data_IF_149760066290
#
_entry.id   IF_149760066290
#
_cell.length_a   1.000
_cell.length_b   1.000
_cell.length_c   1.000
_cell.angle_alpha   90.00
_cell.angle_beta   90.00
_cell.angle_gamma   90.00
#
_symmetry.space_group_name_H-M   'P 1'
#
loop_
_entity.id
_entity.type
_entity.pdbx_description
1 polymer ?
#
# COMPACT_ATOMS: atom_id res chain seq x y z
N UNK A 1 -54.39 -27.35 3.98
CA UNK A 1 -53.33 -28.20 3.49
C UNK A 1 -53.33 -28.01 2.05
N UNK A 2 -53.86 -26.31 1.70
CA UNK A 2 -53.83 -26.16 0.37
C UNK A 2 -53.33 -24.89 0.02
N UNK A 3 -52.15 -24.34 0.32
CA UNK A 3 -51.77 -22.93 0.57
C UNK A 3 -50.00 -23.65 0.14
N UNK A 4 -49.39 -23.98 0.16
CA UNK A 4 -48.05 -24.72 -0.56
C UNK A 4 -47.91 -25.14 -1.95
N UNK A 5 -49.11 -25.43 -2.19
CA UNK A 5 -48.28 -26.17 -4.19
C UNK A 5 -48.72 -24.53 -5.29
N UNK A 6 -49.11 -23.69 -4.86
CA UNK A 6 -49.53 -22.58 -5.40
C UNK A 6 -47.99 -21.53 -6.32
N UNK A 7 -47.49 -22.18 -5.44
CA UNK A 7 -45.47 -20.71 -5.14
C UNK A 7 -44.90 -21.54 -6.36
N UNK A 8 -45.02 -22.65 -6.68
CA UNK A 8 -43.52 -23.63 -7.38
C UNK A 8 -43.92 -23.23 -8.91
N UNK A 9 -45.60 -22.93 -9.72
CA UNK A 9 -45.37 -22.91 -10.84
C UNK A 9 -45.40 -21.43 -11.54
N UNK A 10 -44.64 -21.14 -11.19
CA UNK A 10 -43.47 -19.48 -11.46
C UNK A 10 -42.46 -19.65 -12.13
N UNK A 11 -42.26 -20.67 -12.64
CA UNK A 11 -41.02 -21.02 -13.26
C UNK A 11 -41.12 -22.02 -14.58
N UNK A 12 -41.83 -21.40 -15.93
CA UNK A 12 -41.38 -21.81 -17.00
C UNK A 12 -42.26 -20.52 -17.74
N UNK A 13 -41.13 -20.21 -18.67
CA UNK A 13 -41.48 -19.25 -19.91
C UNK A 13 -40.58 -17.90 -19.80
N UNK A 14 -39.51 -17.77 -20.29
CA UNK A 14 -39.33 -17.20 -21.65
C UNK A 14 -37.89 -17.25 -22.02
N UNK A 15 -37.65 -17.58 -23.11
CA UNK A 15 -36.57 -18.09 -23.26
C UNK A 15 -35.92 -17.14 -24.73
N UNK A 16 -35.06 -16.22 -24.88
CA UNK A 16 -34.27 -15.81 -25.80
C UNK A 16 -34.64 -14.85 -26.76
N UNK A 17 -35.10 -13.54 -27.20
CA UNK A 17 -34.19 -13.33 -28.47
C UNK A 17 -33.59 -11.72 -28.08
N UNK A 18 -32.19 -11.65 -27.68
CA UNK A 18 -31.83 -9.99 -28.32
C UNK A 18 -30.57 -10.24 -28.93
N UNK A 19 -30.24 -10.79 -29.74
CA UNK A 19 -29.27 -10.48 -30.81
C UNK A 19 -28.69 -8.96 -30.82
N UNK A 20 -27.43 -8.66 -30.56
CA UNK A 20 -27.18 -7.82 -30.46
C UNK A 20 -26.56 -7.45 -31.97
N UNK A 21 -26.74 -6.00 -32.04
CA UNK A 21 -26.03 -5.31 -33.33
C UNK A 21 -25.49 -3.98 -32.16
N UNK A 22 -24.31 -4.30 -31.17
CA UNK A 22 -23.35 -3.70 -31.29
C UNK A 22 -22.11 -3.30 -32.34
N UNK A 23 -22.49 -2.53 -32.95
CA UNK A 23 -21.85 -1.67 -34.22
C UNK A 23 -20.96 -0.49 -33.56
N UNK A 24 -19.70 -0.68 -34.17
CA UNK A 24 -18.64 -0.69 -33.56
C UNK A 24 -18.48 0.81 -34.92
N UNK A 25 -18.58 1.46 -34.90
CA UNK A 25 -18.51 2.57 -35.89
C UNK A 25 -17.36 3.54 -35.39
N UNK A 26 -16.45 3.22 -36.04
CA UNK A 26 -15.11 4.37 -36.02
C UNK A 26 -14.92 5.56 -35.90
N UNK A 27 -15.35 6.12 -34.75
CA UNK A 27 -14.90 7.62 -34.95
C UNK A 27 -13.67 7.99 -34.29
N UNK A 28 -12.21 7.40 -34.94
CA UNK A 28 -11.42 7.94 -34.74
C UNK A 28 -11.65 9.44 -35.59
N UNK A 29 -11.39 10.73 -34.35
CA UNK A 29 -11.37 11.95 -34.95
C UNK A 29 -9.68 11.60 -35.55
N UNK A 30 -9.29 12.34 -36.50
CA UNK A 30 -8.58 12.42 -37.30
C UNK A 30 -7.44 13.70 -36.53
N UNK A 31 -6.73 13.25 -35.51
CA UNK A 31 -6.08 14.32 -34.89
C UNK A 31 -5.25 15.15 -35.61
N UNK A 32 -5.84 15.84 -36.40
CA UNK A 32 -4.82 16.66 -36.79
C UNK A 32 -3.83 17.09 -35.88
N UNK A 33 -2.45 16.94 -36.09
CA UNK A 33 -0.80 16.74 -35.56
C UNK A 33 -0.90 18.47 -36.15
N UNK A 34 -1.26 19.02 -35.54
CA UNK A 34 -0.76 20.56 -35.10
C UNK A 34 0.33 20.52 -35.99
N UNK A 35 1.03 21.56 -37.02
CA UNK A 35 2.18 21.87 -37.50
C UNK A 35 2.85 22.58 -36.42
N UNK A 36 4.64 22.43 -36.58
CA UNK A 36 5.31 24.00 -36.65
C UNK A 36 5.24 24.35 -34.87
N UNK A 37 6.15 22.93 -34.17
CA UNK A 37 7.13 23.80 -33.15
C UNK A 37 8.76 23.45 -33.63
N UNK A 38 9.04 24.36 -34.01
CA UNK A 38 10.52 24.51 -34.24
C UNK A 38 10.96 24.58 -33.09
N UNK A 39 10.98 23.82 -32.43
CA UNK A 39 12.66 23.69 -30.88
C UNK A 39 13.47 22.87 -31.39
N UNK A 40 14.55 23.28 -31.52
CA UNK A 40 15.50 22.86 -31.79
C UNK A 40 16.27 21.78 -30.92
N UNK A 41 16.90 20.64 -31.12
CA UNK A 41 16.67 19.32 -29.88
C UNK A 41 17.87 20.04 -28.86
N UNK A 42 18.04 19.49 -28.12
CA UNK A 42 18.54 20.52 -26.86
C UNK A 42 19.65 19.69 -26.61
N UNK A 43 20.55 20.50 -26.78
CA UNK A 43 22.04 19.74 -27.02
C UNK A 43 23.19 20.14 -25.64
N UNK A 44 23.87 19.18 -26.10
CA UNK A 44 24.78 19.06 -24.73
C UNK A 44 25.58 20.43 -23.97
N UNK A 45 25.60 21.00 -24.24
CA UNK A 45 25.90 22.77 -24.14
C UNK A 45 25.03 23.07 -23.28
N UNK A 46 23.58 22.99 -23.96
CA UNK A 46 22.21 23.66 -23.07
C UNK A 46 22.60 23.31 -21.68
N UNK A 47 22.95 21.81 -21.43
CA UNK A 47 22.73 20.84 -20.06
C UNK A 47 23.82 21.42 -19.58
N UNK A 48 25.01 21.46 -19.67
CA UNK A 48 26.25 22.34 -18.71
C UNK A 48 25.91 23.73 -18.53
N UNK A 49 25.55 24.58 -19.68
CA UNK A 49 24.74 26.14 -18.93
C UNK A 49 23.64 25.97 -17.62
N UNK A 50 23.19 25.18 -17.63
CA UNK A 50 22.25 24.68 -16.55
C UNK A 50 22.71 24.10 -15.14
N UNK A 51 23.69 23.44 -15.53
CA UNK A 51 24.77 22.63 -14.49
C UNK A 51 25.65 24.20 -13.61
N UNK A 52 25.95 25.17 -14.67
CA UNK A 52 26.95 26.13 -13.98
C UNK A 52 26.28 27.25 -13.45
N UNK A 53 24.92 27.53 -13.54
CA UNK A 53 24.19 28.24 -12.90
C UNK A 53 23.79 28.22 -11.17
N UNK A 54 23.77 26.91 -10.62
CA UNK A 54 23.73 26.95 -9.47
C UNK A 54 25.40 27.18 -8.12
N UNK A 55 24.93 28.67 -8.49
CA UNK A 55 25.74 29.26 -7.27
C UNK A 55 25.19 29.24 -5.77
N UNK A 56 25.84 28.60 -5.06
CA UNK A 56 25.71 28.74 -3.36
C UNK A 56 25.07 29.92 -3.10
N UNK A 57 24.19 30.64 -2.61
CA UNK A 57 23.33 31.63 -2.03
C UNK A 57 23.88 31.78 -0.86
N UNK A 58 25.58 32.90 -1.01
CA UNK A 58 26.02 33.65 0.17
C UNK A 58 25.45 34.36 1.17
N UNK A 59 24.82 34.17 2.03
CA UNK A 59 23.86 34.72 3.34
C UNK A 59 25.04 35.96 3.41
N UNK A 60 24.63 37.19 2.69
CA UNK A 60 24.75 38.43 3.56
C UNK A 60 24.98 38.39 5.07
N UNK A 61 25.54 38.45 5.80
CA UNK A 61 25.67 38.96 7.66
C UNK A 61 24.86 40.38 7.23
N UNK A 62 23.78 40.39 7.91
CA UNK A 62 22.91 41.98 8.55
C UNK A 62 23.43 41.69 10.07
N UNK A 63 24.15 42.72 10.36
CA UNK A 63 24.48 43.11 11.76
C UNK A 63 23.96 43.33 12.65
N UNK A 64 23.45 43.05 13.68
CA UNK A 64 22.59 43.44 14.89
C UNK A 64 23.41 43.26 15.84
N UNK A 65 23.89 44.64 16.48
CA UNK A 65 24.41 44.06 17.77
C UNK A 65 23.71 43.91 18.93
N UNK A 66 24.58 43.55 20.24
CA UNK A 66 24.83 43.52 21.65
C UNK A 66 25.86 42.59 22.09
N UNK A 67 26.83 43.64 22.48
CA UNK A 67 27.19 44.15 23.86
C UNK A 67 28.08 42.24 24.12
N UNK A 68 29.62 42.68 24.08
CA UNK A 68 30.04 41.56 25.13
C UNK A 68 30.23 42.05 26.78
N UNK A 69 30.66 40.80 28.07
CA UNK A 69 31.80 41.23 28.24
C UNK A 69 32.30 39.90 28.27
N UNK A 70 33.64 39.91 28.91
CA UNK A 70 34.46 38.35 28.46
C UNK A 70 34.31 37.82 30.05
N UNK A 71 34.60 36.83 29.73
CA UNK A 71 34.76 36.15 31.15
C UNK A 71 35.80 34.66 30.43
N UNK A 72 36.78 34.55 30.91
CA UNK A 72 37.93 33.23 30.84
C UNK A 72 37.45 32.37 31.48
N UNK A 73 37.35 31.29 30.56
CA UNK A 73 36.97 29.96 31.44
C UNK A 73 37.08 29.15 30.06
N UNK A 74 38.40 27.88 30.20
CA UNK A 74 38.28 26.85 30.02
C UNK A 74 37.32 25.66 30.62
N UNK A 75 36.87 25.26 28.95
CA UNK A 75 36.32 24.06 28.87
C UNK A 75 35.77 23.67 27.55
N UNK A 76 36.21 22.29 27.48
CA UNK A 76 35.24 22.04 26.06
C UNK A 76 34.16 21.91 25.70
N UNK A 77 33.58 22.06 24.50
CA UNK A 77 33.28 20.91 23.76
C UNK A 77 31.71 21.35 22.50
N UNK A 78 31.17 23.15 22.73
CA UNK A 78 30.05 23.66 22.36
C UNK A 78 30.23 24.03 20.87
N UNK A 79 31.41 23.96 20.45
CA UNK A 79 31.48 24.93 19.42
C UNK A 79 31.62 23.64 17.60
N UNK A 80 31.33 22.67 17.81
CA UNK A 80 31.74 21.92 16.66
C UNK A 80 30.05 21.46 16.69
N UNK A 81 28.95 21.56 17.35
CA UNK A 81 27.58 21.41 17.05
C UNK A 81 27.08 21.11 15.53
N UNK A 82 27.45 22.27 14.95
CA UNK A 82 27.17 21.95 13.27
C UNK A 82 27.99 21.84 12.10
N UNK A 83 29.46 21.09 12.54
CA UNK A 83 30.31 20.64 11.33
C UNK A 83 30.07 19.52 11.10
N UNK A 84 30.89 19.21 10.09
CA UNK A 84 30.93 17.62 10.01
C UNK A 84 31.94 16.86 10.72
N UNK A 85 32.63 17.48 11.45
CA UNK A 85 33.60 17.03 12.34
C UNK A 85 32.78 16.14 13.41
N UNK A 86 31.71 17.60 14.01
CA UNK A 86 30.79 17.67 15.14
C UNK A 86 29.80 16.30 14.51
N UNK A 87 29.62 16.22 13.71
CA UNK A 87 28.67 14.82 13.39
C UNK A 87 29.21 13.94 13.54
N UNK A 88 29.99 13.19 13.04
CA UNK A 88 31.35 12.17 13.66
C UNK A 88 31.67 11.11 14.34
N UNK A 89 31.50 12.28 15.47
CA UNK A 89 31.92 11.98 16.70
C UNK A 89 30.64 11.86 17.58
N UNK A 90 29.61 12.50 17.39
CA UNK A 90 28.36 11.75 17.61
C UNK A 90 27.96 10.75 17.38
N UNK A 91 28.35 10.27 15.96
CA UNK A 91 27.53 9.11 15.42
C UNK A 91 28.45 7.64 16.29
N UNK A 92 30.24 8.17 16.48
CA UNK A 92 30.68 7.04 17.31
C UNK A 92 30.25 6.78 19.37
N UNK A 93 29.60 7.75 19.34
CA UNK A 93 29.11 8.07 20.57
C UNK A 93 27.90 7.00 21.00
N UNK A 94 26.86 7.19 19.59
CA UNK A 94 25.96 6.80 20.23
C UNK A 94 26.14 4.97 19.52
N UNK A 95 26.86 4.82 18.56
CA UNK A 95 27.36 3.03 18.17
C UNK A 95 27.66 2.57 19.65
N UNK A 96 28.25 3.27 20.58
CA UNK A 96 29.08 2.43 21.86
C UNK A 96 28.35 2.24 23.40
N UNK A 97 27.48 3.18 23.36
CA UNK A 97 26.62 2.93 24.17
C UNK A 97 25.54 2.38 24.57
N UNK A 98 24.67 1.67 23.11
CA UNK A 98 23.34 1.06 23.38
C UNK A 98 23.49 -0.21 22.58
N UNK A 99 24.31 -0.61 21.84
CA UNK A 99 24.74 -2.43 21.78
C UNK A 99 25.58 -3.53 22.24
N UNK A 100 26.61 -2.64 23.08
CA UNK A 100 27.70 -3.84 23.71
C UNK A 100 26.65 -4.81 25.16
N UNK A 101 25.88 -3.82 25.74
CA UNK A 101 25.17 -4.03 27.07
C UNK A 101 23.88 -5.28 26.64
N UNK A 102 23.30 -5.18 26.00
CA UNK A 102 22.08 -5.68 25.21
C UNK A 102 22.17 -7.26 25.03
N UNK A 103 23.51 -7.48 23.83
CA UNK A 103 23.63 -8.46 23.31
C UNK A 103 24.44 -9.67 24.28
N UNK A 104 25.49 -9.26 25.73
CA UNK A 104 25.80 -9.91 26.37
C UNK A 104 24.86 -10.61 27.50
N UNK A 105 24.07 -10.02 27.30
CA UNK A 105 22.77 -10.59 28.72
C UNK A 105 21.69 -11.33 27.89
N UNK A 106 21.51 -11.01 26.82
CA UNK A 106 20.83 -12.08 26.00
C UNK A 106 21.47 -13.09 25.69
N UNK A 107 22.56 -13.62 25.06
CA UNK A 107 23.62 -14.31 25.12
C UNK A 107 23.31 -15.69 26.56
N UNK A 108 23.77 -14.82 27.61
CA UNK A 108 24.13 -15.86 28.80
C UNK A 108 22.24 -16.16 28.87
N UNK A 109 21.70 -15.75 28.35
CA UNK A 109 20.22 -16.49 29.24
C UNK A 109 20.19 -17.93 28.04
N UNK A 110 20.56 -17.84 26.77
CA UNK A 110 20.34 -18.35 25.47
C UNK A 110 21.29 -19.74 25.75
N UNK A 111 23.00 -19.44 26.79
CA UNK A 111 23.68 -20.73 26.75
C UNK A 111 23.53 -21.34 28.38
N UNK A 112 22.44 -20.48 29.10
CA UNK A 112 21.88 -21.39 30.55
C UNK A 112 20.12 -22.39 30.34
N UNK A 113 20.25 -21.64 29.34
CA UNK A 113 18.64 -22.69 28.88
C UNK A 113 19.29 -23.87 28.01
N UNK A 114 20.21 -24.23 26.92
CA UNK A 114 20.83 -24.97 26.15
C UNK A 114 21.85 -25.98 27.35
N UNK A 115 22.11 -25.72 28.61
CA UNK A 115 23.28 -26.71 29.11
C UNK A 115 21.88 -27.32 30.27
N UNK A 116 20.89 -27.11 30.56
CA UNK A 116 19.71 -28.00 31.13
C UNK A 116 19.06 -28.82 30.33
N UNK A 117 18.82 -28.80 29.22
CA UNK A 117 18.27 -30.06 28.22
C UNK A 117 19.36 -30.75 27.80
N UNK A 118 20.81 -31.08 27.94
CA UNK A 118 21.18 -32.42 27.75
C UNK A 118 21.34 -33.02 29.05
N UNK A 119 20.54 -34.22 29.00
CA UNK A 119 20.22 -35.14 29.84
C UNK A 119 18.95 -35.48 30.16
N UNK A 120 18.40 -36.26 28.77
CA UNK A 120 17.42 -37.07 29.01
C UNK A 120 17.82 -37.40 27.20
N UNK A 121 18.06 -38.63 27.06
CA UNK A 121 17.42 -39.99 26.28
C UNK A 121 17.11 -39.07 25.17
N UNK A 122 17.87 -40.07 24.07
CA UNK A 122 17.44 -40.03 22.54
C UNK A 122 15.98 -40.63 22.55
N UNK A 123 15.05 -39.84 21.77
CA UNK A 123 14.12 -40.57 20.64
C UNK A 123 14.49 -39.35 19.01
N UNK A 124 14.48 -40.15 17.98
CA UNK A 124 14.80 -38.80 16.97
C UNK A 124 12.90 -38.88 16.49
N UNK A 125 12.82 -37.75 16.98
CA UNK A 125 11.29 -37.01 16.77
C UNK A 125 11.55 -36.20 15.74
N UNK A 126 10.99 -37.33 14.40
CA UNK A 126 10.85 -36.75 12.78
C UNK A 126 10.26 -35.77 13.52
N UNK A 127 10.66 -34.59 12.95
CA UNK A 127 9.60 -33.29 12.61
C UNK A 127 8.70 -33.16 11.89
N UNK A 128 7.56 -33.53 12.31
CA UNK A 128 6.21 -33.47 11.71
C UNK A 128 5.85 -32.07 10.74
N UNK A 129 6.79 -31.96 10.35
CA UNK A 129 6.27 -30.74 9.15
C UNK A 129 4.68 -31.03 9.36
N UNK A 130 4.14 -29.82 10.17
CA UNK A 130 2.22 -29.85 9.90
C UNK A 130 2.48 -29.17 8.45
N UNK A 131 1.21 -29.86 7.58
CA UNK A 131 1.12 -29.45 6.47
C UNK A 131 0.60 -28.20 6.74
N UNK A 132 1.89 -27.20 6.07
CA UNK A 132 1.47 -25.57 6.06
C UNK A 132 0.39 -25.56 5.06
N UNK A 133 -1.43 -25.63 5.21
CA UNK A 133 -2.16 -25.24 4.12
C UNK A 133 -2.13 -24.52 3.04
N UNK A 134 -1.33 -25.07 2.09
CA UNK A 134 -0.70 -24.12 0.97
C UNK A 134 -1.90 -22.73 0.76
N UNK A 135 -1.08 -22.29 1.36
CA UNK A 135 -1.31 -20.40 1.24
C UNK A 135 -2.35 -20.14 0.07
N UNK A 136 -3.13 -19.80 -0.25
CA UNK A 136 -4.31 -19.48 -1.19
C UNK A 136 -3.60 -18.05 -1.92
N UNK A 137 -2.87 -18.37 -2.91
CA UNK A 137 -2.56 -17.04 -3.93
C UNK A 137 -3.83 -16.25 -4.61
N UNK A 138 -3.20 -14.51 -4.21
CA UNK A 138 -3.99 -13.63 -4.31
C UNK A 138 -2.75 -12.44 -5.27
N UNK A 139 -3.26 -11.52 -5.72
CA UNK A 139 -3.03 -10.57 -6.36
C UNK A 139 -3.77 -9.69 -6.90
N UNK A 140 -3.47 -8.27 -6.06
CA UNK A 140 -4.33 -6.70 -6.18
C UNK A 140 -3.89 -6.56 -7.55
N UNK A 141 -4.45 -5.87 -8.54
CA UNK A 141 -4.47 -4.96 -9.89
C UNK A 141 -4.39 -3.69 -9.26
N UNK A 142 -3.77 -2.74 -9.79
CA UNK A 142 -3.83 -1.11 -9.95
C UNK A 142 -5.72 -1.02 -9.28
N UNK A 143 -5.38 -0.09 -8.68
CA UNK A 143 -6.90 0.29 -8.30
C UNK A 143 -7.52 1.80 -9.34
N UNK A 144 -9.02 1.26 -9.98
CA UNK A 144 -9.17 2.42 -10.87
C UNK A 144 -10.22 3.52 -10.19
N UNK A 145 -9.96 4.75 -10.19
CA UNK A 145 -10.21 5.83 -10.16
C UNK A 145 -10.77 6.41 -8.71
N UNK A 146 -9.87 6.32 -7.98
CA UNK A 146 -9.24 6.63 -6.93
C UNK A 146 -7.92 7.55 -6.70
N UNK A 147 -7.51 8.07 -6.22
CA UNK A 147 -6.04 8.56 -6.24
C UNK A 147 -4.83 8.06 -5.22
N UNK A 148 -3.72 8.36 -5.65
CA UNK A 148 -2.54 7.37 -5.26
C UNK A 148 -2.92 7.88 -3.36
N UNK A 149 -3.08 9.10 -3.27
CA UNK A 149 -3.12 9.08 -1.76
C UNK A 149 -4.29 8.14 -0.72
N UNK A 150 -5.45 8.18 -1.64
CA UNK A 150 -6.51 7.45 -0.66
C UNK A 150 -5.91 5.83 -1.28
N UNK A 151 -5.06 5.49 -2.71
CA UNK A 151 -4.60 4.22 -2.62
C UNK A 151 -3.95 3.90 -2.02
N UNK A 152 -2.87 4.29 -1.48
CA UNK A 152 -1.74 4.03 -0.43
C UNK A 152 -2.25 3.03 0.95
N UNK A 153 -2.84 4.52 2.11
CA UNK A 153 -3.35 3.54 2.91
C UNK A 153 -4.27 2.09 2.51
N UNK A 154 -5.21 2.23 1.53
CA UNK A 154 -5.15 1.12 1.23
C UNK A 154 -4.95 -0.29 1.25
N UNK A 155 -3.77 -0.08 0.21
CA UNK A 155 -3.13 -1.23 -0.30
C UNK A 155 -2.01 -1.78 0.87
N UNK A 156 -1.40 -0.72 1.60
CA UNK A 156 -0.86 -1.46 2.67
C UNK A 156 -1.53 -1.88 3.60
N UNK A 157 -3.29 -2.16 3.65
CA UNK A 157 -3.74 -2.50 4.67
C UNK A 157 -4.63 -3.85 4.48
N UNK A 158 -4.85 -3.65 2.88
CA UNK A 158 -5.26 -4.85 2.49
C UNK A 158 -4.11 -5.80 1.93
N UNK A 159 -2.66 -5.89 2.13
CA UNK A 159 -1.32 -6.43 2.51
C UNK A 159 -0.89 -6.81 3.83
N UNK A 160 -1.91 -6.17 4.57
CA UNK A 160 -1.30 -6.80 5.69
C UNK A 160 -2.42 -7.51 6.20
N UNK A 161 -3.84 -7.12 5.62
CA UNK A 161 -4.98 -7.92 6.52
C UNK A 161 -4.71 -9.22 5.17
N UNK A 162 -3.79 -9.57 4.50
CA UNK A 162 -4.55 -10.76 3.42
C UNK A 162 -3.07 -11.87 4.16
N UNK A 163 -1.93 -10.97 4.34
CA UNK A 163 -0.77 -11.95 5.14
C UNK A 163 -1.08 -12.52 6.40
N UNK A 164 -2.09 -11.48 7.13
CA UNK A 164 -2.43 -12.12 9.08
C UNK A 164 -3.33 -13.32 8.27
N UNK A 165 -3.86 -13.05 7.49
CA UNK A 165 -5.18 -14.62 7.37
C UNK A 165 -4.44 -15.46 6.21
N UNK A 166 -3.39 -15.62 6.22
CA UNK A 166 -2.51 -16.77 5.19
C UNK A 166 -2.47 -16.76 4.13
N UNK A 167 -3.17 -15.70 3.40
CA UNK A 167 -2.74 -15.02 2.00
C UNK A 167 -1.53 -14.86 1.52
N UNK A 168 -0.69 -15.60 -0.12
CA UNK A 168 0.33 -15.35 -0.08
C UNK A 168 0.27 -14.19 -1.31
N UNK A 169 0.71 -12.78 -0.77
CA UNK A 169 0.13 -11.83 -2.22
C UNK A 169 1.49 -12.29 -3.30
N UNK A 170 0.95 -12.21 -3.99
CA UNK A 170 1.92 -12.08 -5.50
C UNK A 170 2.16 -11.05 -6.15
N UNK A 171 3.07 -10.39 -7.10
CA UNK A 171 3.28 -9.37 -7.84
C UNK A 171 2.34 -9.00 -8.33
N UNK A 172 2.01 -7.60 -8.87
CA UNK A 172 0.45 -7.42 -9.70
C UNK A 172 1.16 -7.81 -11.24
N UNK A 173 2.24 -8.09 -11.77
CA UNK A 173 2.69 -8.61 -12.94
C UNK A 173 2.64 -9.92 -12.84
N UNK A 174 2.60 -10.73 -11.81
CA UNK A 174 2.68 -12.35 -11.92
C UNK A 174 1.50 -13.16 -12.16
N UNK A 175 1.07 -13.69 -13.47
CA UNK A 175 -0.30 -14.48 -13.34
C UNK A 175 -0.47 -15.51 -12.91
N UNK A 176 0.55 -15.97 -12.08
CA UNK A 176 0.39 -17.64 -11.10
C UNK A 176 -0.50 -17.46 -10.09
N UNK A 177 -1.13 -16.39 -10.15
CA UNK A 177 -2.04 -16.24 -9.28
C UNK A 177 -3.32 -16.94 -9.19
N UNK A 178 -3.70 -17.92 -8.28
CA UNK A 178 -4.76 -18.93 -7.77
C UNK A 178 -6.35 -17.46 -8.28
N UNK A 179 -6.08 -16.58 -7.58
CA UNK A 179 -7.10 -15.29 -7.78
C UNK A 179 -6.75 -13.67 -7.88
N UNK A 180 -7.40 -12.95 -8.56
CA UNK A 180 -7.10 -12.15 -8.81
C UNK A 180 -7.91 -10.52 -8.50
N UNK A 181 -7.97 -9.87 -7.54
CA UNK A 181 -8.80 -9.06 -7.19
C UNK A 181 -8.40 -7.40 -8.23
N UNK A 182 -9.57 -7.05 -8.55
CA UNK A 182 -9.46 -6.26 -9.40
C UNK A 182 -10.27 -4.93 -8.51
N UNK A 183 -10.12 -4.06 -8.32
CA UNK A 183 -10.70 -2.84 -7.57
C UNK A 183 -10.87 -1.46 -8.20
N UNK A 184 -12.50 -0.94 -8.31
CA UNK A 184 -12.70 0.17 -8.64
C UNK A 184 -13.41 1.28 -7.93
N UNK A 185 -12.80 2.49 -7.67
CA UNK A 185 -13.51 3.37 -6.67
C UNK A 185 -13.97 4.48 -7.00
N UNK A 186 -14.67 5.08 -6.68
CA UNK A 186 -15.79 6.46 -6.36
C UNK A 186 -15.53 7.41 -5.33
N UNK A 187 -15.30 8.49 -5.39
CA UNK A 187 -15.86 9.43 -4.55
C UNK A 187 -16.46 10.29 -4.51
N UNK A 188 -17.87 10.62 -4.21
CA UNK A 188 -18.89 11.72 -4.19
C UNK A 188 -19.45 12.37 -2.96
N UNK A 189 -19.77 13.46 -2.98
CA UNK A 189 -20.68 14.47 -1.71
C UNK A 189 -22.22 14.31 -2.24
N UNK A 190 -22.48 13.72 -0.80
CA UNK A 190 -23.73 13.27 -0.69
C UNK A 190 -24.14 13.39 1.00
N UNK A 191 -25.68 13.51 1.03
CA UNK A 191 -26.10 14.10 2.79
C UNK A 191 -25.35 15.03 3.81
N UNK A 192 -24.20 16.01 2.59
CA UNK A 192 -23.62 16.60 3.41
C UNK A 192 -22.38 15.78 3.96
N UNK A 193 -21.91 14.89 3.72
CA UNK A 193 -20.64 14.26 4.04
C UNK A 193 -20.17 13.96 2.29
N UNK A 194 -19.28 13.15 2.08
CA UNK A 194 -18.55 12.25 0.87
C UNK A 194 -18.87 10.71 1.49
N UNK A 195 -19.47 10.39 0.13
CA UNK A 195 -19.52 8.13 0.18
C UNK A 195 -18.78 7.97 -0.56
N UNK A 196 -18.07 7.08 0.17
CA UNK A 196 -16.49 6.11 -1.48
C UNK A 196 -17.47 5.30 -1.50
N UNK A 197 -17.83 4.78 -3.26
CA UNK A 197 -18.20 3.38 -3.00
C UNK A 197 -17.20 2.76 -4.21
N UNK A 198 -17.33 1.26 -3.61
CA UNK A 198 -16.36 0.44 -4.49
C UNK A 198 -16.76 -0.87 -4.58
N UNK A 199 -16.10 -1.16 -5.60
CA UNK A 199 -16.46 -2.34 -6.41
C UNK A 199 -15.04 -3.50 -6.48
N UNK A 200 -15.42 -4.45 -5.70
CA UNK A 200 -13.80 -5.23 -6.28
C UNK A 200 -14.37 -6.70 -7.41
N UNK A 201 -14.20 -6.41 -8.20
CA UNK A 201 -14.32 -8.26 -9.05
C UNK A 201 -12.92 -8.98 -8.78
N UNK A 202 -13.70 -10.10 -8.43
CA UNK A 202 -12.81 -11.60 -7.68
C UNK A 202 -13.39 -12.28 -9.36
N UNK A 203 -11.49 -12.65 -9.64
CA UNK A 203 -11.12 -13.22 -10.71
C UNK A 203 -10.46 -14.11 -10.64
N UNK A 204 -10.21 -15.49 -11.89
CA UNK A 204 -9.62 -16.35 -11.59
C UNK A 204 -7.91 -16.26 -12.21
N UNK A 205 -7.73 -17.11 -12.37
CA UNK A 205 -6.22 -16.93 -13.76
C UNK A 205 -6.54 -16.64 -15.09
N UNK A 206 -7.92 -17.29 -15.73
CA UNK A 206 -8.42 -16.93 -17.09
C UNK A 206 -8.64 -15.45 -16.81
N UNK A 207 -9.27 -14.65 -16.14
CA UNK A 207 -10.01 -13.38 -15.76
C UNK A 207 -11.18 -13.76 -15.84
N UNK A 208 -11.73 -14.71 -15.91
CA UNK A 208 -13.27 -14.84 -15.27
C UNK A 208 -13.51 -14.44 -14.45
N UNK A 209 -14.65 -13.91 -14.27
CA UNK A 209 -14.85 -13.35 -12.49
C UNK A 209 -15.95 -14.34 -12.09
N UNK A 210 -15.50 -14.41 -10.89
CA UNK A 210 -15.84 -15.49 -10.37
C UNK A 210 -17.25 -15.05 -9.01
N UNK A 211 -16.79 -13.81 -8.19
CA UNK A 211 -17.31 -12.99 -7.33
C UNK A 211 -17.66 -11.59 -7.67
N UNK A 212 -17.64 -10.74 -6.83
CA UNK A 212 -18.09 -9.55 -6.84
C UNK A 212 -18.10 -9.19 -5.41
N UNK A 213 -17.23 -8.66 -5.05
CA UNK A 213 -17.36 -7.55 -3.36
C UNK A 213 -17.77 -5.89 -3.24
N UNK A 214 -18.43 -5.50 -3.06
CA UNK A 214 -18.98 -4.31 -3.10
C UNK A 214 -19.97 -3.73 -1.78
N UNK A 215 -19.55 -1.94 -1.55
CA UNK A 215 -19.91 -1.25 -0.76
C UNK A 215 -19.86 -0.17 -0.42
N UNK A 216 -20.13 0.81 0.54
CA UNK A 216 -19.87 2.05 0.33
C UNK A 216 -19.35 2.89 1.68
N UNK A 217 -19.12 3.80 2.20
CA UNK A 217 -17.95 4.29 3.23
C UNK A 217 -18.54 5.37 3.25
N UNK A 218 -19.36 6.37 4.12
CA UNK A 218 -19.93 7.74 4.22
C UNK A 218 -18.60 8.51 5.27
N UNK A 219 -17.95 9.71 5.13
CA UNK A 219 -17.18 10.21 5.72
C UNK A 219 -18.29 11.58 5.70
N UNK A 220 -18.29 11.97 7.35
CA UNK A 220 -18.83 13.36 7.61
C UNK A 220 -17.83 14.76 7.17
N UNK A 221 -18.41 15.87 6.58
CA UNK A 221 -18.01 16.62 5.99
C UNK A 221 -17.66 16.51 4.36
N UNK A 222 -17.34 17.69 3.66
CA UNK A 222 -17.36 17.42 1.97
C UNK A 222 -16.11 18.54 1.39
N UNK A 223 -15.27 18.44 0.66
CA UNK A 223 -14.31 19.25 0.12
C UNK A 223 -15.11 19.46 -1.53
N UNK A 224 -14.18 20.38 -2.18
CA UNK A 224 -14.28 20.83 -3.34
C UNK A 224 -14.15 19.56 -4.18
N UNK A 225 -13.04 19.13 -4.30
CA UNK A 225 -12.29 17.49 -4.26
C UNK A 225 -12.90 16.54 -3.77
N UNK A 226 -13.77 15.69 -3.86
CA UNK A 226 -14.47 14.71 -2.71
C UNK A 226 -13.46 13.52 -1.90
N UNK A 227 -11.86 13.03 -2.76
CA UNK A 227 -11.12 12.91 -2.53
C UNK A 227 -10.67 13.21 -1.21
N UNK A 228 -10.42 14.32 -0.89
CA UNK A 228 -9.51 15.17 -0.55
C UNK A 228 -9.88 15.32 1.33
N UNK A 229 -11.82 14.83 1.22
CA UNK A 229 -12.53 14.23 2.22
C UNK A 229 -12.18 13.28 2.97
N UNK A 230 -11.83 12.53 2.40
CA UNK A 230 -11.88 10.76 2.97
C UNK A 230 -10.15 10.29 3.42
N UNK A 231 -10.51 10.23 4.79
CA UNK A 231 -9.29 10.43 5.70
C UNK A 231 -8.92 8.47 5.52
N UNK A 232 -7.50 8.66 5.60
CA UNK A 232 -6.78 7.37 5.41
C UNK A 232 -7.30 6.03 6.18
N UNK A 233 -7.88 6.30 7.18
CA UNK A 233 -8.86 5.22 7.99
C UNK A 233 -10.26 4.89 7.09
N UNK A 234 -10.58 5.36 6.45
CA UNK A 234 -11.74 4.98 5.48
C UNK A 234 -11.36 3.80 4.78
N UNK A 235 -10.10 4.52 4.01
CA UNK A 235 -9.49 3.23 3.10
C UNK A 235 -9.04 2.19 3.86
N UNK A 236 -8.42 2.29 4.83
CA UNK A 236 -7.87 0.93 5.12
C UNK A 236 -9.16 0.50 6.10
N UNK A 237 -10.30 0.81 6.50
CA UNK A 237 -11.58 0.35 7.22
C UNK A 237 -12.35 -0.77 5.62
N UNK A 238 -12.01 -0.14 4.68
CA UNK A 238 -12.27 -0.66 3.42
C UNK A 238 -11.88 -1.69 2.96
N UNK A 239 -10.44 -1.71 3.09
CA UNK A 239 -9.48 -2.91 2.78
C UNK A 239 -9.73 -4.01 4.25
N UNK A 240 -9.85 -3.62 4.95
CA UNK A 240 -10.40 -4.96 6.00
C UNK A 240 -11.61 -5.70 5.50
N UNK A 241 -12.95 -4.98 5.36
CA UNK A 241 -14.17 -5.27 5.04
C UNK A 241 -13.81 -6.24 3.33
N UNK A 242 -13.08 -5.70 2.68
CA UNK A 242 -12.58 -6.35 1.70
C UNK A 242 -12.12 -8.08 1.74
N UNK A 243 -11.18 -7.76 2.48
CA UNK A 243 -10.35 -9.22 2.90
C UNK A 243 -11.24 -9.74 3.52
N UNK A 244 -12.04 -9.65 4.60
CA UNK A 244 -13.22 -10.36 4.90
C UNK A 244 -14.35 -11.15 4.21
N UNK A 245 -14.60 -9.84 3.61
CA UNK A 245 -15.78 -10.43 2.29
C UNK A 245 -15.06 -11.46 1.42
N UNK A 246 -13.50 -11.31 0.89
CA UNK A 246 -13.17 -12.13 -0.12
C UNK A 246 -13.03 -13.77 0.82
N UNK A 247 -12.35 -13.93 2.23
CA UNK A 247 -12.73 -14.90 3.25
C UNK A 247 -14.18 -15.84 3.28
N UNK A 248 -14.85 -14.87 3.99
CA UNK A 248 -16.44 -15.83 3.57
C UNK A 248 -16.46 -16.22 2.38
N UNK A 249 -16.54 -15.32 1.60
CA UNK A 249 -17.28 -16.38 -0.37
C UNK A 249 -16.00 -17.14 -0.21
N UNK A 250 -14.73 -17.40 0.53
CA UNK A 250 -14.13 -18.48 -0.02
C UNK A 250 -14.21 -19.55 0.48
N UNK A 251 -15.09 -19.19 1.79
CA UNK A 251 -15.49 -20.44 3.04
C UNK A 251 -16.71 -20.94 2.14
N UNK A 252 -17.49 -20.08 1.54
CA UNK A 252 -19.28 -20.57 0.54
C UNK A 252 -18.43 -21.59 -0.51
N UNK A 253 -17.44 -21.65 -1.33
CA UNK A 253 -16.93 -22.24 -2.41
C UNK A 253 -16.46 -23.43 -2.24
N UNK A 254 -16.69 -24.79 -2.48
CA UNK A 254 -16.13 -25.99 -2.18
C UNK A 254 -14.26 -25.92 -3.23
N UNK A 255 -13.61 -26.29 -2.75
CA UNK A 255 -12.33 -26.08 -3.00
C UNK A 255 -11.86 -27.14 -4.14
#
# INVERSE_FOLDING_TARGET
>A
MTHELMKRLAVIGLIAILSGCNSTDALTPQVDVGGGLNSSPVTQRDLDQMSAQTTPVTTTTQQTAFTTPAETGTTSGRDTAGTLQGQADALERNNTGSRAASDTALARETAQRSLAAETSGGAEEIAVATPQKSGETIRFLPIIGAPVEAVTPLSKRLGAEARSNGLTIRSASDNSSKYILKGYFSAMKDNGGTTVVYVWDVLDGSGARLHRIQGQETVSGTASDPWSAVPARTMEGIAQKTIREYLDWRGSVPG
#
